data_IF_882243926267
#
_entry.id   IF_882243926267
#
_cell.length_a   1.000
_cell.length_b   1.000
_cell.length_c   1.000
_cell.angle_alpha   90.00
_cell.angle_beta   90.00
_cell.angle_gamma   90.00
#
_symmetry.space_group_name_H-M   'P 1'
#
loop_
_entity.id
_entity.type
_entity.pdbx_description
1 polymer ?
#
# COMPACT_ATOMS: atom_id res chain seq x y z
N UNK A 1 5.67 -38.71 7.61
CA UNK A 1 6.67 -38.96 6.24
C UNK A 1 7.86 -37.78 6.29
N UNK A 2 9.08 -37.63 6.09
CA UNK A 2 10.21 -36.93 5.84
C UNK A 2 9.94 -37.24 4.41
N UNK A 3 10.33 -35.79 3.54
CA UNK A 3 10.55 -35.65 1.87
C UNK A 3 12.02 -34.54 1.56
N UNK A 4 12.52 -34.72 0.71
CA UNK A 4 12.85 -33.92 0.35
C UNK A 4 12.32 -32.84 -0.59
N UNK A 5 12.72 -31.44 -0.90
CA UNK A 5 11.68 -30.77 -1.49
C UNK A 5 11.83 -31.27 -3.34
N UNK A 6 12.34 -31.77 -4.00
CA UNK A 6 12.16 -32.29 -5.03
C UNK A 6 11.31 -33.60 -5.31
N UNK A 7 10.66 -34.56 -3.97
CA UNK A 7 10.13 -35.58 -3.70
C UNK A 7 8.58 -34.87 -3.15
N UNK A 8 8.47 -33.90 -2.79
CA UNK A 8 7.55 -33.19 -2.40
C UNK A 8 6.82 -32.61 -3.41
N UNK A 9 7.73 -31.83 -4.50
CA UNK A 9 7.12 -31.73 -5.50
C UNK A 9 6.44 -32.06 -6.61
N UNK A 10 6.88 -33.32 -6.31
CA UNK A 10 6.54 -34.17 -7.55
C UNK A 10 4.97 -34.74 -6.83
N UNK A 11 5.18 -35.25 -5.37
CA UNK A 11 3.96 -35.64 -4.83
C UNK A 11 2.52 -34.81 -5.01
N UNK A 12 3.00 -33.04 -4.74
CA UNK A 12 1.90 -32.17 -5.15
C UNK A 12 1.62 -31.95 -6.32
N UNK A 13 2.82 -32.17 -7.49
CA UNK A 13 2.16 -32.16 -8.86
C UNK A 13 0.97 -33.71 -9.51
N UNK A 14 1.22 -34.26 -8.78
CA UNK A 14 0.54 -35.78 -9.02
C UNK A 14 -0.82 -35.79 -8.16
N UNK A 15 -0.74 -34.62 -7.62
CA UNK A 15 -2.21 -34.92 -6.12
C UNK A 15 -1.94 -36.21 -5.43
N UNK A 16 -0.18 -36.94 -4.95
CA UNK A 16 -0.36 -38.04 -4.24
C UNK A 16 -0.08 -37.36 -2.77
N UNK A 17 0.47 -36.28 -2.34
CA UNK A 17 1.08 -36.10 -0.81
C UNK A 17 0.18 -36.24 -0.33
N UNK A 18 0.31 -37.18 0.90
CA UNK A 18 -0.42 -37.18 2.28
C UNK A 18 -0.85 -36.10 2.62
N UNK A 19 -2.40 -36.15 3.59
CA UNK A 19 -2.70 -34.69 4.19
C UNK A 19 -1.56 -34.50 5.48
N UNK A 20 -0.52 -34.92 5.63
CA UNK A 20 0.92 -34.22 6.53
C UNK A 20 1.76 -34.68 5.67
N UNK A 21 2.54 -33.35 5.13
CA UNK A 21 4.09 -33.01 4.76
C UNK A 21 4.99 -32.88 5.40
N UNK A 22 5.81 -33.06 5.53
CA UNK A 22 6.80 -32.77 6.00
C UNK A 22 8.26 -32.61 5.29
N UNK A 23 8.60 -31.10 4.60
CA UNK A 23 9.58 -31.33 3.73
C UNK A 23 10.48 -30.71 4.93
N UNK A 24 12.47 -31.80 4.30
CA UNK A 24 13.54 -31.34 5.05
C UNK A 24 14.27 -29.98 5.06
N UNK A 25 13.48 -29.39 3.81
CA UNK A 25 14.21 -28.00 3.39
C UNK A 25 13.31 -26.74 2.91
N UNK A 26 13.57 -26.30 2.27
CA UNK A 26 12.92 -25.02 1.52
C UNK A 26 11.92 -25.68 0.39
N UNK A 27 10.45 -25.59 0.25
CA UNK A 27 9.74 -26.13 -0.33
C UNK A 27 9.59 -24.99 -1.52
N UNK A 28 9.72 -24.75 -2.73
CA UNK A 28 9.55 -23.26 -3.78
C UNK A 28 8.65 -24.03 -4.74
N UNK A 29 7.54 -23.89 -4.58
CA UNK A 29 6.32 -23.22 -5.74
C UNK A 29 6.04 -22.70 -6.63
N UNK A 30 7.16 -21.44 -6.73
CA UNK A 30 6.72 -20.21 -7.10
C UNK A 30 6.21 -20.48 -9.19
N UNK A 31 5.82 -19.73 -9.40
CA UNK A 31 5.09 -20.08 -10.65
C UNK A 31 4.08 -20.56 -11.16
N UNK A 32 3.74 -21.83 -10.07
CA UNK A 32 3.04 -23.40 -10.26
C UNK A 32 2.29 -23.05 -10.66
N UNK A 33 1.36 -22.34 -11.73
CA UNK A 33 0.01 -22.75 -12.40
C UNK A 33 -0.90 -23.77 -12.17
N UNK A 34 -0.47 -25.29 -11.77
CA UNK A 34 -1.08 -26.37 -11.20
C UNK A 34 -1.78 -26.31 -9.79
N UNK A 35 -0.83 -25.54 -9.33
CA UNK A 35 -1.38 -25.64 -7.67
C UNK A 35 -2.35 -25.26 -7.24
N UNK A 36 -3.28 -25.97 -6.91
CA UNK A 36 -4.55 -25.08 -6.61
C UNK A 36 -4.76 -24.90 -5.10
N UNK A 37 -4.28 -26.38 -4.24
CA UNK A 37 -4.40 -26.74 -2.90
C UNK A 37 -2.93 -26.96 -2.60
N UNK A 38 -2.73 -27.39 -1.28
CA UNK A 38 -1.67 -27.54 -0.56
C UNK A 38 -2.71 -28.93 0.52
N UNK A 39 -2.08 -29.84 1.28
CA UNK A 39 -1.89 -30.73 2.00
C UNK A 39 -2.55 -29.96 3.02
N UNK A 40 -3.33 -30.49 4.29
CA UNK A 40 -3.73 -30.17 5.40
C UNK A 40 -3.08 -29.37 6.09
N UNK A 41 -1.88 -30.07 6.21
CA UNK A 41 -0.73 -30.04 7.01
C UNK A 41 0.67 -29.82 6.56
N UNK A 42 1.37 -29.18 6.70
CA UNK A 42 2.54 -28.90 6.14
C UNK A 42 3.96 -28.06 6.81
N UNK A 43 4.91 -28.84 6.68
CA UNK A 43 6.05 -28.54 7.48
C UNK A 43 6.80 -28.41 6.90
N UNK A 44 7.87 -27.16 6.68
CA UNK A 44 8.98 -26.78 6.26
C UNK A 44 10.08 -26.48 6.60
N UNK A 45 11.10 -26.05 5.84
CA UNK A 45 11.99 -24.72 6.49
C UNK A 45 11.64 -23.26 6.02
N UNK A 46 10.87 -23.35 4.62
CA UNK A 46 10.66 -21.95 4.01
C UNK A 46 9.63 -22.82 3.09
N UNK A 47 8.05 -21.87 2.79
CA UNK A 47 7.56 -22.00 1.95
C UNK A 47 7.03 -20.95 0.88
N UNK A 48 7.61 -20.82 -0.64
CA UNK A 48 7.63 -20.03 -1.46
C UNK A 48 6.75 -20.60 -2.42
N UNK A 49 5.42 -19.55 -2.31
CA UNK A 49 4.40 -19.81 -3.10
C UNK A 49 3.57 -18.36 -4.46
N UNK A 50 5.23 -17.71 -4.39
CA UNK A 50 5.00 -16.50 -5.25
C UNK A 50 4.36 -16.35 -6.92
N UNK A 51 4.03 -16.13 -7.39
CA UNK A 51 3.41 -16.01 -8.76
C UNK A 51 2.43 -17.17 -8.97
N UNK A 52 1.62 -17.85 -7.75
CA UNK A 52 0.77 -18.68 -7.77
C UNK A 52 -0.57 -18.13 -8.45
N UNK A 53 -1.16 -18.27 -9.60
CA UNK A 53 -1.84 -17.71 -10.19
C UNK A 53 -3.88 -18.52 -9.94
N UNK A 54 -3.54 -19.56 -9.79
CA UNK A 54 -4.73 -20.84 -9.17
C UNK A 54 -4.44 -21.37 -7.50
N UNK A 55 -3.72 -20.78 -7.16
CA UNK A 55 -3.48 -21.48 -5.78
C UNK A 55 -5.16 -20.24 -4.55
N UNK A 56 -5.59 -21.12 -4.39
CA UNK A 56 -6.98 -20.86 -3.62
C UNK A 56 -6.97 -20.79 -1.51
N UNK A 57 -6.30 -21.63 -1.56
CA UNK A 57 -5.96 -21.56 -0.30
C UNK A 57 -4.78 -22.28 0.52
N UNK A 58 -4.26 -21.76 1.07
CA UNK A 58 -3.43 -22.58 2.37
C UNK A 58 -3.58 -23.63 3.35
N UNK A 59 -2.67 -24.46 3.21
CA UNK A 59 -2.57 -25.79 4.74
C UNK A 59 -3.37 -25.18 6.30
N UNK A 60 -4.48 -25.76 6.48
CA UNK A 60 -5.03 -25.58 7.96
C UNK A 60 -4.09 -25.66 9.15
N UNK A 61 -2.97 -26.06 9.47
CA UNK A 61 -2.01 -25.94 10.00
C UNK A 61 -0.60 -25.76 8.97
N UNK A 62 -0.01 -24.73 8.85
CA UNK A 62 1.36 -24.57 8.65
C UNK A 62 2.44 -24.09 9.62
N UNK A 63 3.09 -24.71 9.42
CA UNK A 63 4.76 -24.68 10.16
C UNK A 63 5.54 -23.75 9.24
N UNK A 64 6.68 -23.10 9.43
CA UNK A 64 7.95 -22.60 8.35
C UNK A 64 8.71 -21.95 8.99
N UNK A 65 9.56 -21.43 8.64
CA UNK A 65 10.89 -20.24 9.56
C UNK A 65 10.16 -18.87 8.81
N UNK A 66 10.20 -19.36 6.92
CA UNK A 66 9.49 -18.72 6.26
C UNK A 66 8.36 -18.72 5.30
N UNK A 67 7.62 -17.88 5.28
CA UNK A 67 6.63 -18.00 3.83
C UNK A 67 6.33 -16.67 2.79
N UNK A 68 6.08 -17.02 2.29
CA UNK A 68 5.92 -16.17 0.73
C UNK A 68 5.52 -16.70 -0.29
N UNK A 69 4.06 -15.71 -0.42
CA UNK A 69 2.54 -16.15 -1.11
C UNK A 69 1.79 -15.11 -1.69
N UNK A 70 3.29 -14.04 -2.44
CA UNK A 70 2.47 -13.03 -2.92
C UNK A 70 2.55 -13.28 -4.64
N UNK A 71 1.38 -12.26 -4.74
CA UNK A 71 0.75 -11.88 -6.36
C UNK A 71 0.05 -13.34 -6.68
N UNK A 72 -0.71 -13.52 -5.29
CA UNK A 72 -1.20 -15.10 -5.35
C UNK A 72 -2.84 -14.50 -5.52
N UNK A 73 -3.39 -14.23 -6.80
CA UNK A 73 -4.75 -13.65 -7.33
C UNK A 73 -6.02 -14.40 -6.71
N UNK A 74 -5.30 -15.73 -6.61
CA UNK A 74 -6.75 -16.99 -6.37
C UNK A 74 -6.86 -16.95 -4.76
N UNK A 75 -5.78 -16.68 -3.94
CA UNK A 75 -5.82 -16.46 -2.79
C UNK A 75 -6.81 -15.98 -1.82
N UNK A 76 -7.80 -15.46 -1.82
CA UNK A 76 -9.12 -14.70 -1.39
C UNK A 76 -9.37 -15.03 0.13
N UNK A 77 -8.72 -15.95 0.42
CA UNK A 77 -9.06 -15.96 1.89
C UNK A 77 -8.08 -16.93 2.75
N UNK A 78 -7.85 -16.10 4.15
CA UNK A 78 -6.67 -16.98 4.61
C UNK A 78 -7.51 -17.67 6.19
N UNK A 79 -7.19 -18.46 6.60
CA UNK A 79 -7.80 -19.02 7.47
C UNK A 79 -6.61 -20.48 8.19
N UNK A 80 -7.32 -21.28 9.14
CA UNK A 80 -6.73 -21.87 10.06
C UNK A 80 -5.03 -21.17 10.68
N UNK A 81 -4.14 -22.00 11.15
CA UNK A 81 -3.24 -22.04 12.03
C UNK A 81 -1.82 -21.66 11.45
N UNK A 82 -1.45 -20.82 11.08
CA UNK A 82 0.03 -20.54 10.51
C UNK A 82 0.72 -20.06 11.51
N UNK A 83 1.59 -20.79 11.65
CA UNK A 83 3.22 -20.41 12.45
C UNK A 83 4.27 -20.42 11.88
N UNK A 84 4.63 -18.38 11.73
CA UNK A 84 6.06 -18.85 11.02
C UNK A 84 7.05 -17.74 11.78
N UNK A 85 8.08 -18.21 12.22
CA UNK A 85 9.15 -18.07 12.72
C UNK A 85 9.53 -16.45 12.59
N UNK A 86 9.84 -16.54 11.07
CA UNK A 86 10.90 -15.10 10.43
C UNK A 86 10.00 -14.17 10.23
N UNK A 87 9.20 -14.40 8.61
CA UNK A 87 8.42 -13.67 8.21
C UNK A 87 7.94 -14.23 7.03
N UNK A 88 6.43 -13.64 7.04
CA UNK A 88 4.92 -14.13 6.41
C UNK A 88 4.56 -12.40 5.36
N UNK A 89 5.28 -12.88 3.94
CA UNK A 89 4.74 -12.54 3.23
C UNK A 89 3.37 -12.36 2.14
N UNK A 90 2.46 -11.99 2.19
CA UNK A 90 1.48 -11.99 1.25
C UNK A 90 1.27 -10.99 0.36
N UNK A 91 2.15 -10.04 0.07
CA UNK A 91 2.06 -8.52 -0.69
C UNK A 91 1.57 -8.71 -2.52
N UNK A 92 0.65 -7.76 -2.69
CA UNK A 92 0.17 -7.94 -3.87
C UNK A 92 -1.10 -8.92 -4.33
N UNK A 93 -1.44 -9.84 -2.89
CA UNK A 93 -2.09 -11.45 -3.35
C UNK A 93 -3.90 -10.52 -3.04
N UNK A 94 -4.44 -11.99 -3.34
CA UNK A 94 -5.99 -11.56 -4.05
C UNK A 94 -7.06 -11.58 -2.51
N UNK A 95 -6.19 -11.35 -1.42
CA UNK A 95 -6.79 -11.75 -0.32
C UNK A 95 -7.92 -10.85 0.05
N UNK A 96 -8.72 -10.99 0.44
CA UNK A 96 -10.46 -10.49 1.23
C UNK A 96 -10.22 -10.37 1.93
N UNK A 97 -10.33 -11.35 2.84
CA UNK A 97 -10.47 -11.59 4.09
C UNK A 97 -9.56 -12.71 5.21
N UNK A 98 -9.36 -12.31 6.00
CA UNK A 98 -8.34 -13.17 6.84
C UNK A 98 -9.10 -13.53 8.46
N UNK A 99 -9.07 -14.73 8.74
CA UNK A 99 -9.48 -15.43 9.91
C UNK A 99 -8.99 -16.26 10.25
N UNK A 100 -7.67 -16.05 10.79
CA UNK A 100 -6.60 -16.87 11.49
C UNK A 100 -5.94 -16.94 12.60
N UNK A 101 -5.31 -17.71 13.13
CA UNK A 101 -4.30 -18.00 14.17
C UNK A 101 -3.11 -17.87 13.65
N UNK A 102 -2.74 -16.80 13.48
CA UNK A 102 -1.12 -16.21 12.53
C UNK A 102 -0.08 -15.55 13.83
N UNK A 103 0.68 -16.37 13.77
CA UNK A 103 2.44 -16.00 14.29
C UNK A 103 3.22 -15.77 13.28
N UNK A 104 3.71 -14.59 13.81
CA UNK A 104 5.22 -14.46 13.03
C UNK A 104 5.73 -13.05 13.37
N UNK A 105 7.09 -12.90 13.55
CA UNK A 105 7.99 -12.00 13.76
C UNK A 105 8.03 -10.65 13.00
N UNK A 106 7.73 -10.47 11.19
CA UNK A 106 7.39 -9.98 10.28
C UNK A 106 6.33 -10.41 9.31
N UNK A 107 5.17 -9.58 9.50
CA UNK A 107 3.96 -10.03 8.21
C UNK A 107 3.43 -9.09 7.40
N UNK A 108 3.70 -8.91 6.31
CA UNK A 108 3.24 -7.94 5.34
C UNK A 108 1.43 -8.52 4.26
N UNK A 109 0.80 -7.78 4.27
CA UNK A 109 -0.33 -7.47 3.49
C UNK A 109 0.03 -6.63 2.22
N UNK A 110 1.08 -5.96 1.94
CA UNK A 110 1.31 -4.74 1.36
C UNK A 110 0.42 -4.87 -0.11
N UNK A 111 -0.23 -3.89 -0.55
CA UNK A 111 -0.80 -3.77 -1.98
C UNK A 111 -2.19 -4.95 -2.32
N UNK A 112 -2.58 -5.59 -0.86
CA UNK A 112 -3.63 -6.58 -0.71
C UNK A 112 -5.00 -5.56 -1.00
N UNK A 113 -5.12 -4.79 -2.55
CA UNK A 113 -6.06 -3.80 -2.10
C UNK A 113 -7.37 -4.69 -2.20
N UNK A 114 -8.12 -5.69 -2.28
CA UNK A 114 -9.14 -6.25 -2.17
C UNK A 114 -9.10 -6.55 -0.77
N UNK A 115 -8.73 -6.47 0.49
CA UNK A 115 -8.05 -6.95 1.83
C UNK A 115 -9.41 -5.72 2.62
N UNK A 116 -10.79 -6.64 3.11
CA UNK A 116 -11.52 -5.74 3.76
C UNK A 116 -11.87 -6.21 5.06
N UNK A 117 -10.74 -6.88 5.50
CA UNK A 117 -10.78 -7.12 7.35
C UNK A 117 -9.50 -8.18 7.35
N UNK A 118 -8.80 -8.31 8.66
CA UNK A 118 -7.48 -8.30 9.43
C UNK A 118 -8.54 -9.14 10.67
N UNK A 119 -8.97 -10.48 11.18
CA UNK A 119 -9.61 -10.66 12.51
C UNK A 119 -8.51 -12.14 12.15
N UNK A 120 -8.89 -12.27 13.65
CA UNK A 120 -8.18 -13.90 14.44
C UNK A 120 -7.12 -13.64 15.46
N UNK A 121 -6.30 -14.28 15.79
CA UNK A 121 -5.77 -14.23 16.63
C UNK A 121 -4.22 -14.17 15.88
N UNK A 122 -4.07 -12.74 15.58
CA UNK A 122 -2.66 -12.72 15.18
C UNK A 122 -2.07 -11.54 16.05
N UNK A 123 -0.60 -12.60 15.97
CA UNK A 123 0.85 -11.93 16.61
C UNK A 123 1.68 -12.00 16.09
N UNK A 124 2.01 -10.30 16.45
CA UNK A 124 3.50 -10.09 15.22
C UNK A 124 4.41 -9.16 15.92
N UNK A 125 5.87 -8.75 15.80
CA UNK A 125 6.06 -7.55 15.22
C UNK A 125 6.20 -6.57 15.00
N UNK A 126 6.45 -6.56 13.64
CA UNK A 126 5.62 -5.96 12.56
C UNK A 126 4.60 -6.12 11.84
N UNK A 127 3.76 -5.49 11.33
CA UNK A 127 2.82 -5.53 10.52
C UNK A 127 2.63 -4.36 9.61
N UNK A 128 2.48 -4.97 7.74
CA UNK A 128 2.61 -3.68 6.80
C UNK A 128 1.16 -4.40 6.33
N UNK A 129 0.58 -3.30 6.24
CA UNK A 129 -0.78 -2.84 5.52
C UNK A 129 -0.76 -1.95 4.66
N UNK A 130 0.63 -1.79 4.00
CA UNK A 130 0.29 -0.32 3.22
C UNK A 130 -0.69 -0.90 1.80
N UNK A 131 -1.44 -0.04 1.20
CA UNK A 131 -1.68 -0.03 0.34
C UNK A 131 -2.95 -1.01 0.46
N UNK A 132 -3.55 -1.47 1.15
CA UNK A 132 -4.90 -1.97 1.64
C UNK A 132 -5.78 -0.94 1.26
N UNK A 133 -5.90 -0.70 0.49
CA UNK A 133 -7.75 0.67 0.22
C UNK A 133 -8.43 0.35 0.58
N UNK A 134 -8.88 -0.81 0.84
CA UNK A 134 -10.20 -1.59 1.03
C UNK A 134 -10.12 -1.55 2.38
N UNK A 135 -9.57 -1.87 3.18
CA UNK A 135 -9.44 -2.42 4.38
C UNK A 135 -10.02 -1.34 5.50
N UNK A 136 -11.13 -1.96 6.12
CA UNK A 136 -11.89 -1.19 6.97
C UNK A 136 -12.07 -1.45 8.36
N UNK A 137 -11.54 -2.81 8.42
CA UNK A 137 -11.69 -3.32 10.22
C UNK A 137 -10.31 -3.99 10.27
N UNK A 138 -9.77 -4.07 11.55
CA UNK A 138 -8.64 -4.74 12.11
C UNK A 138 -9.51 -5.39 13.66
N UNK A 139 -9.12 -6.53 13.67
CA UNK A 139 -9.61 -7.30 15.06
C UNK A 139 -9.12 -6.85 16.36
N UNK A 140 -10.02 -7.07 17.52
CA UNK A 140 -9.72 -6.68 18.72
C UNK A 140 -8.38 -7.42 18.87
N UNK A 141 -8.38 -8.84 18.76
CA UNK A 141 -7.21 -9.93 18.84
C UNK A 141 -6.11 -9.54 18.31
N UNK A 142 -5.87 -8.37 17.40
CA UNK A 142 -4.41 -7.97 16.67
C UNK A 142 -3.49 -7.46 17.88
N UNK A 143 -2.33 -8.44 18.07
CA UNK A 143 -0.72 -8.25 18.91
C UNK A 143 0.20 -7.88 17.90
N UNK A 144 0.34 -6.44 17.86
CA UNK A 144 1.84 -6.02 16.65
C UNK A 144 2.61 -5.45 18.33
N UNK A 145 3.73 -5.85 18.50
CA UNK A 145 4.58 -5.16 19.34
C UNK A 145 5.71 -3.77 18.95
N UNK A 146 6.11 -4.06 17.82
CA UNK A 146 6.53 -2.33 17.32
C UNK A 146 6.50 -1.76 16.38
N UNK A 147 5.77 -2.22 15.20
CA UNK A 147 5.51 -1.45 14.14
C UNK A 147 4.43 -1.86 13.45
N UNK A 148 3.58 -1.02 12.88
CA UNK A 148 2.07 -1.38 12.35
C UNK A 148 1.82 0.03 11.00
N UNK A 149 2.57 -0.52 9.67
CA UNK A 149 2.37 0.63 8.69
C UNK A 149 0.78 0.28 7.74
N UNK A 150 0.32 1.46 7.78
CA UNK A 150 -0.93 1.82 7.39
C UNK A 150 -1.17 2.88 6.02
N UNK A 151 0.11 2.97 5.31
CA UNK A 151 0.14 4.24 3.81
C UNK A 151 -1.00 3.95 3.18
N UNK A 152 -2.28 4.37 2.52
CA UNK A 152 -3.38 3.92 1.98
C UNK A 152 -4.07 3.25 2.26
N UNK A 153 -4.34 2.93 3.77
CA UNK A 153 -5.71 2.79 3.97
C UNK A 153 -6.41 3.48 4.59
N UNK A 154 -7.64 2.85 4.49
CA UNK A 154 -9.00 3.45 4.81
C UNK A 154 -9.87 3.07 5.86
N UNK A 155 -8.68 3.17 7.11
CA UNK A 155 -9.44 2.71 8.43
C UNK A 155 -10.01 3.65 8.84
N UNK A 156 -11.07 3.31 9.50
CA UNK A 156 -11.67 4.49 10.34
C UNK A 156 -11.82 4.42 12.16
N UNK A 157 -11.24 3.07 12.61
CA UNK A 157 -10.67 3.04 13.80
C UNK A 157 -9.24 2.47 14.18
N UNK A 158 -8.70 2.18 15.07
CA UNK A 158 -7.50 0.86 15.34
C UNK A 158 -8.08 0.32 16.69
N UNK A 159 -7.57 -1.31 16.73
CA UNK A 159 -7.93 -1.96 17.83
C UNK A 159 -7.87 -1.14 19.53
N UNK A 160 -8.91 -1.58 20.04
CA UNK A 160 -8.62 -1.12 21.44
C UNK A 160 -7.06 -2.03 22.00
N UNK A 161 -6.50 -1.02 22.74
CA UNK A 161 -5.08 -1.59 23.45
C UNK A 161 -3.50 -1.92 22.55
N UNK A 162 -4.08 -1.24 20.98
CA UNK A 162 -2.65 -1.20 20.55
C UNK A 162 -1.84 -0.56 20.78
N UNK A 163 -0.72 -0.71 20.86
CA UNK A 163 0.26 -0.40 21.58
C UNK A 163 1.80 0.03 20.60
N UNK A 164 1.86 -0.65 19.19
CA UNK A 164 2.63 -0.57 18.36
C UNK A 164 2.85 0.64 17.56
N UNK A 165 4.18 1.13 17.36
CA UNK A 165 4.47 2.75 16.42
C UNK A 165 3.66 2.76 15.21
N UNK A 166 2.90 3.57 14.94
CA UNK A 166 2.41 3.63 14.00
C UNK A 166 3.21 4.41 12.74
N UNK A 167 3.33 3.96 11.67
CA UNK A 167 4.31 4.37 10.33
C UNK A 167 3.56 4.79 9.16
N UNK A 168 3.33 5.70 8.29
CA UNK A 168 3.03 5.79 7.26
C UNK A 168 4.03 6.52 5.80
N UNK A 169 4.46 5.44 5.34
CA UNK A 169 5.45 5.44 3.96
C UNK A 169 6.89 5.66 5.15
N UNK A 170 6.99 4.58 6.14
CA UNK A 170 7.81 4.00 6.99
C UNK A 170 8.39 5.42 7.89
N UNK A 171 7.51 6.62 7.72
CA UNK A 171 7.46 7.85 8.88
C UNK A 171 6.90 7.26 9.65
N UNK A 172 6.86 7.40 11.38
CA UNK A 172 6.61 7.89 12.62
C UNK A 172 5.37 8.40 13.02
N UNK A 173 4.29 8.73 12.63
CA UNK A 173 2.66 9.44 12.86
C UNK A 173 2.28 8.84 14.57
N UNK A 174 1.05 9.42 14.25
CA UNK A 174 0.08 9.36 15.98
C UNK A 174 -1.14 8.80 14.70
N UNK A 175 -2.66 8.13 16.21
CA UNK A 175 -2.95 8.17 15.64
C UNK A 175 -4.45 9.63 14.33
N UNK A 176 -3.99 10.61 15.23
CA UNK A 176 -4.65 11.29 14.62
C UNK A 176 -4.65 11.67 12.89
N UNK A 177 -3.05 11.63 12.74
CA UNK A 177 -2.68 11.63 11.49
C UNK A 177 -3.68 10.39 10.63
N UNK A 178 -3.48 9.07 10.86
CA UNK A 178 -4.50 8.03 10.36
C UNK A 178 -5.33 8.49 10.39
N UNK A 179 -6.37 8.88 11.78
CA UNK A 179 -7.78 8.66 11.81
C UNK A 179 -8.77 9.82 11.42
N UNK A 180 -7.87 10.93 11.24
CA UNK A 180 -8.36 12.61 10.99
C UNK A 180 -7.84 13.22 10.11
N UNK A 181 -7.86 12.69 9.00
CA UNK A 181 -7.03 13.37 7.40
C UNK A 181 -7.32 14.94 7.74
N UNK A 182 -8.85 15.02 7.63
CA UNK A 182 -9.55 15.88 7.71
C UNK A 182 -9.14 17.20 8.46
N UNK A 183 -8.63 16.72 9.69
CA UNK A 183 -7.82 17.98 10.90
C UNK A 183 -6.74 18.27 10.79
N UNK A 184 -6.04 18.01 9.76
CA UNK A 184 -4.78 18.03 9.23
C UNK A 184 -4.96 19.47 8.29
N UNK A 185 -3.52 20.84 8.90
CA UNK A 185 -3.91 21.88 7.88
C UNK A 185 -2.73 22.30 7.28
N UNK A 186 -2.59 23.34 6.34
CA UNK A 186 -1.57 23.94 5.35
C UNK A 186 -0.67 24.35 6.67
N UNK A 187 -0.59 24.78 7.84
CA UNK A 187 0.15 25.38 8.38
C UNK A 187 0.91 24.49 9.16
N UNK A 188 0.39 22.96 9.73
CA UNK A 188 0.65 22.11 9.89
C UNK A 188 2.36 21.45 9.14
N UNK A 189 1.99 21.34 7.95
CA UNK A 189 2.83 21.34 6.75
C UNK A 189 4.00 22.20 6.82
N UNK A 190 3.59 23.34 6.88
CA UNK A 190 4.55 24.62 6.49
C UNK A 190 5.59 24.77 7.64
N UNK A 191 5.38 24.54 8.77
CA UNK A 191 5.87 24.51 9.76
C UNK A 191 6.57 23.07 10.51
N UNK A 192 6.40 22.15 9.29
CA UNK A 192 6.74 21.03 9.98
C UNK A 192 8.70 20.88 9.08
N UNK A 193 9.55 21.23 10.10
CA UNK A 193 10.23 20.66 9.48
C UNK A 193 11.40 19.62 9.04
N UNK A 194 10.73 18.19 9.90
CA UNK A 194 11.08 17.19 9.09
C UNK A 194 10.62 17.00 7.89
N UNK A 195 11.42 16.94 6.54
CA UNK A 195 11.49 16.77 4.82
C UNK A 195 10.10 15.80 5.02
N UNK A 196 10.51 14.89 5.13
CA UNK A 196 9.78 12.85 4.89
C UNK A 196 8.42 13.51 5.63
N UNK A 197 8.73 13.75 6.88
CA UNK A 197 7.13 14.07 7.79
C UNK A 197 6.24 15.64 6.82
N UNK A 198 7.21 16.02 6.69
CA UNK A 198 5.80 17.28 5.88
C UNK A 198 5.39 16.37 4.83
N UNK A 199 6.26 15.85 3.70
CA UNK A 199 6.16 15.04 1.92
C UNK A 199 4.63 14.40 2.54
N UNK A 200 4.35 13.68 3.43
CA UNK A 200 3.74 12.99 4.22
C UNK A 200 2.01 13.74 4.11
N UNK A 201 2.37 14.57 5.51
CA UNK A 201 1.27 15.66 5.38
C UNK A 201 0.94 16.62 4.34
N UNK A 202 1.58 16.56 3.05
CA UNK A 202 1.33 17.00 2.14
C UNK A 202 0.77 16.64 1.15
N UNK A 203 0.75 15.14 1.02
CA UNK A 203 0.46 14.19 0.07
C UNK A 203 -1.11 13.81 1.02
N UNK A 204 -1.09 13.85 2.06
CA UNK A 204 -2.40 13.54 3.10
C UNK A 204 -3.48 14.72 3.10
N UNK A 205 -2.77 15.69 3.05
CA UNK A 205 -3.84 16.90 2.97
C UNK A 205 -4.53 17.49 1.66
N UNK A 206 -3.64 17.06 0.56
CA UNK A 206 -3.49 17.34 -0.82
C UNK A 206 -2.99 18.62 -0.80
N UNK A 207 -2.72 19.12 -2.63
CA UNK A 207 -2.04 20.43 -2.76
C UNK A 207 -3.03 21.59 -2.73
N UNK A 208 -4.33 21.36 -3.46
CA UNK A 208 -5.58 22.44 -3.19
C UNK A 208 -5.90 22.74 -1.95
N UNK A 209 -6.05 22.45 -0.66
CA UNK A 209 -5.89 22.41 0.36
C UNK A 209 -5.36 23.31 1.07
N UNK A 210 -3.68 22.73 0.86
CA UNK A 210 -2.87 23.47 1.26
C UNK A 210 -2.28 24.68 0.74
N UNK A 211 -2.85 25.04 -0.72
CA UNK A 211 -2.76 26.00 -1.03
C UNK A 211 -4.08 27.29 -0.72
N UNK A 212 -4.68 26.67 -0.11
CA UNK A 212 -5.90 27.54 0.16
C UNK A 212 -5.79 27.90 1.76
N UNK A 213 -4.81 27.12 2.50
CA UNK A 213 -4.82 27.24 4.02
C UNK A 213 -3.75 28.78 4.02
N UNK A 214 -2.71 28.32 3.20
CA UNK A 214 -1.24 28.77 3.28
C UNK A 214 -0.62 30.35 1.90
N UNK A 215 -1.85 29.75 0.83
CA UNK A 215 -1.86 30.59 -0.43
C UNK A 215 -0.32 30.41 -0.60
N UNK A 216 0.09 31.32 -1.98
CA UNK A 216 1.49 30.92 -2.42
C UNK A 216 2.12 32.06 -3.11
N UNK A 217 3.09 32.41 -3.95
CA UNK A 217 3.39 33.24 -5.09
C UNK A 217 3.57 33.33 -6.25
N UNK A 218 2.28 33.90 -7.13
CA UNK A 218 2.12 33.59 -8.05
C UNK A 218 3.28 34.24 -9.15
N UNK A 219 3.21 33.13 -10.19
CA UNK A 219 4.62 32.80 -10.55
C UNK A 219 4.32 33.65 -12.18
N UNK A 220 3.14 32.96 -12.77
CA UNK A 220 2.89 33.68 -13.44
C UNK A 220 0.73 33.45 -13.55
N UNK A 221 0.42 33.99 -14.56
CA UNK A 221 -0.97 34.31 -15.00
C UNK A 221 -1.68 34.14 -16.34
N UNK A 222 -2.43 33.76 -16.86
CA UNK A 222 -2.90 33.81 -18.46
C UNK A 222 -4.46 33.10 -18.58
N UNK A 223 -4.55 32.94 -19.70
CA UNK A 223 -5.94 32.02 -19.86
C UNK A 223 -6.03 31.31 -20.84
N UNK A 224 -7.02 30.48 -21.33
CA UNK A 224 -7.32 29.55 -21.70
C UNK A 224 -9.01 29.39 -22.15
N UNK A 225 -9.33 28.64 -22.80
CA UNK A 225 -10.81 28.57 -23.20
C UNK A 225 -11.49 27.77 -21.91
N UNK A 226 -10.68 27.24 -20.96
CA UNK A 226 -11.60 26.84 -19.53
C UNK A 226 -11.23 28.26 -18.50
N UNK A 227 -10.45 29.45 -19.05
CA UNK A 227 -10.58 30.60 -18.18
C UNK A 227 -8.94 30.74 -17.54
N UNK A 228 -9.29 31.60 -16.50
CA UNK A 228 -7.80 32.20 -15.94
C UNK A 228 -7.73 31.00 -15.36
N UNK A 229 -5.77 30.82 -15.60
CA UNK A 229 -4.95 29.73 -14.72
C UNK A 229 -3.93 30.82 -14.09
N UNK A 230 -3.32 30.30 -12.93
CA UNK A 230 -2.56 30.41 -11.95
C UNK A 230 -1.14 29.19 -11.89
N UNK A 231 -0.15 30.00 -12.42
CA UNK A 231 0.90 29.64 -11.78
C UNK A 231 1.37 29.97 -10.24
N UNK A 232 1.51 28.90 -9.43
CA UNK A 232 1.73 28.80 -7.70
C UNK A 232 2.95 28.31 -7.14
N UNK A 233 3.84 28.91 -6.66
CA UNK A 233 4.87 28.47 -5.87
C UNK A 233 4.93 28.53 -4.07
N UNK A 234 5.26 27.54 -3.58
CA UNK A 234 5.20 27.86 -2.11
C UNK A 234 6.65 27.30 -1.66
N UNK A 235 7.61 27.82 -1.71
CA UNK A 235 9.04 27.90 -0.92
C UNK A 235 9.22 27.23 0.29
N UNK A 236 9.92 25.92 0.52
CA UNK A 236 10.26 25.59 1.76
C UNK A 236 11.74 25.89 1.68
N UNK A 237 12.14 26.15 3.33
CA UNK A 237 13.57 26.37 2.83
C UNK A 237 14.63 25.21 3.05
N UNK A 238 14.44 23.98 3.09
CA UNK A 238 15.01 22.66 3.27
C UNK A 238 14.17 21.26 2.28
N UNK A 239 13.77 21.81 1.47
CA UNK A 239 13.10 21.16 0.29
C UNK A 239 13.31 21.71 -0.86
N UNK A 240 12.49 20.79 -1.95
CA UNK A 240 12.26 21.41 -2.93
C UNK A 240 10.78 22.28 -3.18
N UNK A 241 11.14 23.50 -3.78
CA UNK A 241 9.64 24.49 -3.79
C UNK A 241 7.98 23.42 -4.15
N UNK A 242 7.22 23.75 -3.94
CA UNK A 242 5.70 23.05 -4.02
C UNK A 242 5.90 24.01 -5.17
N UNK A 243 5.43 23.54 -6.46
CA UNK A 243 5.01 24.68 -7.55
C UNK A 243 4.04 23.80 -8.06
N UNK A 244 2.01 24.16 -8.36
CA UNK A 244 1.43 23.76 -9.04
C UNK A 244 0.73 25.12 -9.83
N UNK A 245 0.20 24.46 -10.79
CA UNK A 245 -0.86 25.46 -11.30
C UNK A 245 -2.39 24.84 -11.34
N UNK A 246 -3.04 25.96 -11.13
CA UNK A 246 -4.57 26.14 -10.75
C UNK A 246 -5.21 26.01 -12.55
N UNK A 247 -6.02 25.18 -12.52
CA UNK A 247 -6.88 25.17 -13.98
C UNK A 247 -8.71 25.19 -14.14
N UNK A 248 -8.97 25.42 -14.57
CA UNK A 248 -10.32 24.99 -15.01
C UNK A 248 -10.58 24.42 -16.39
N UNK A 249 -11.00 23.22 -16.13
CA UNK A 249 -10.86 22.12 -17.35
C UNK A 249 -12.13 22.90 -18.38
N UNK A 250 -12.45 23.26 -19.55
CA UNK A 250 -13.50 23.83 -20.40
C UNK A 250 -14.56 23.15 -20.69
N UNK A 251 -14.69 21.27 -20.47
CA UNK A 251 -15.00 20.74 -20.89
C UNK A 251 -15.91 20.54 -19.62
N UNK A 252 -15.94 19.85 -18.66
CA UNK A 252 -15.82 19.23 -17.28
C UNK A 252 -16.44 20.43 -16.23
N UNK A 253 -16.19 21.86 -16.37
CA UNK A 253 -16.27 22.73 -15.79
C UNK A 253 -15.16 22.87 -14.15
N UNK A 254 -14.71 21.53 -14.01
CA UNK A 254 -13.87 21.01 -13.12
C UNK A 254 -12.72 21.87 -12.12
N UNK A 255 -12.80 22.20 -11.20
CA UNK A 255 -11.00 23.13 -10.90
C UNK A 255 -10.08 22.01 -10.59
N UNK A 256 -8.86 22.24 -11.10
CA UNK A 256 -8.08 21.29 -10.52
C UNK A 256 -6.59 22.14 -10.31
N UNK A 257 -5.65 21.85 -9.22
CA UNK A 257 -4.43 22.29 -8.19
C UNK A 257 -3.60 20.85 -8.82
N UNK A 258 -2.90 21.28 -10.19
CA UNK A 258 -2.03 20.08 -10.49
C UNK A 258 -0.80 20.69 -9.96
N UNK A 259 -0.25 19.59 -9.57
CA UNK A 259 1.64 20.03 -8.81
C UNK A 259 2.61 19.86 -9.96
N UNK A 260 3.33 20.38 -10.36
CA UNK A 260 4.51 20.47 -11.59
C UNK A 260 5.92 21.02 -11.04
N UNK A 261 6.61 20.43 -12.11
CA UNK A 261 8.32 20.66 -11.32
C UNK A 261 8.92 21.94 -11.22
N UNK A 262 9.89 21.94 -10.41
CA UNK A 262 10.02 23.26 -9.50
C UNK A 262 11.18 24.29 -10.78
N UNK A 263 11.19 23.71 -11.53
CA UNK A 263 11.78 24.96 -13.03
C UNK A 263 10.69 25.22 -13.80
N UNK A 264 9.38 25.18 -13.20
CA UNK A 264 8.51 25.31 -14.75
C UNK A 264 8.13 27.49 -14.04
N UNK A 265 7.63 27.85 -15.25
CA UNK A 265 7.88 29.40 -15.17
C UNK A 265 6.49 30.10 -15.68
N UNK A 266 6.10 29.34 -16.39
CA UNK A 266 4.71 29.54 -16.96
C UNK A 266 3.44 28.64 -17.13
N UNK A 267 2.32 28.88 -17.26
CA UNK A 267 0.94 28.05 -17.06
C UNK A 267 1.03 27.45 -18.59
N UNK A 268 1.78 27.95 -19.75
CA UNK A 268 1.62 27.06 -20.43
C UNK A 268 2.30 25.50 -20.42
N UNK A 269 3.83 25.71 -20.01
CA UNK A 269 4.74 25.29 -19.17
C UNK A 269 3.63 23.92 -18.27
N UNK A 270 3.27 24.66 -17.68
CA UNK A 270 3.05 23.60 -16.85
C UNK A 270 1.85 22.42 -16.90
N UNK A 271 0.61 23.30 -17.66
CA UNK A 271 -0.27 22.72 -18.47
C UNK A 271 0.23 21.51 -19.61
N UNK A 272 1.04 21.80 -20.41
CA UNK A 272 1.76 20.91 -21.06
C UNK A 272 2.29 19.96 -20.32
N UNK A 273 3.13 20.16 -19.26
CA UNK A 273 4.01 19.21 -18.35
C UNK A 273 2.77 17.93 -17.97
N UNK A 274 1.62 18.73 -17.76
CA UNK A 274 0.55 17.70 -17.24
C UNK A 274 -0.07 17.00 -18.15
N UNK A 275 0.32 17.11 -19.36
CA UNK A 275 -0.44 16.29 -20.35
C UNK A 275 0.47 15.60 -20.84
N UNK A 276 1.98 15.52 -20.66
CA UNK A 276 3.51 15.24 -20.90
C UNK A 276 3.30 15.40 -22.55
N UNK A 277 3.39 16.50 -22.45
CA UNK A 277 3.48 17.20 -24.36
C UNK A 277 4.37 18.40 -24.02
N UNK A 278 5.29 18.87 -25.05
CA UNK A 278 5.66 20.24 -24.78
C UNK A 278 5.08 21.31 -25.43
N UNK A 279 5.46 22.22 -24.49
CA UNK A 279 5.08 23.85 -24.90
C UNK A 279 4.52 24.01 -26.44
N UNK A 280 5.40 23.45 -27.26
CA UNK A 280 4.98 23.81 -28.55
C UNK A 280 4.16 23.09 -29.36
N UNK A 281 3.85 21.85 -28.57
CA UNK A 281 2.94 20.88 -29.21
C UNK A 281 1.49 20.97 -28.47
N UNK A 282 1.46 21.42 -27.18
CA UNK A 282 0.44 22.00 -26.57
C UNK A 282 -0.32 23.19 -27.05
N UNK A 283 -1.58 23.10 -28.29
CA UNK A 283 -2.67 23.70 -29.00
C UNK A 283 -3.98 23.59 -28.03
N UNK A 284 -4.33 24.28 -26.96
CA UNK A 284 -5.18 24.09 -26.33
C UNK A 284 -6.54 24.66 -27.10
N UNK A 285 -6.85 25.00 -28.07
CA UNK A 285 -7.42 25.48 -28.95
C UNK A 285 -8.73 24.59 -29.39
N UNK A 286 -8.27 23.32 -29.57
CA UNK A 286 -9.38 22.16 -29.45
C UNK A 286 -9.27 20.87 -28.21
N UNK A 287 -9.73 21.22 -27.56
CA UNK A 287 -11.16 20.36 -26.46
C UNK A 287 -11.88 20.97 -26.83
N UNK A 288 -12.96 19.99 -27.61
CA UNK A 288 -14.52 20.10 -27.95
C UNK A 288 -15.34 18.63 -27.39
#
# INVERSE_FOLDING_TARGET
MQVTPAEAVRLLKHRTAPDALHVTGPLDLSGAAWLRELPLWLRCSALILDDCPQLSALPQDLQCDRLSARRTPALTELDGRISVRERADFSGSGLKRVQAELRASRLSFAGCRALTQLEGQISVNTLDLSGCSSLLHLGAALHVIQTLELAGTSLASLPPGLRAGLRWSGVPVDARFVLQPEALTGREVLLTRNVQRRRILLDRLGVEKFLADVGGLVLDRDRDAGGERQLVQVPFEDDEPLVAVLVRCPSTGGRYTLRVPPFVRTCAEAVAWTANLNVTDYRPLREA
#
